data_IF_108476769738
#
_entry.id   IF_108476769738
#
_cell.length_a   1.000
_cell.length_b   1.000
_cell.length_c   1.000
_cell.angle_alpha   90.00
_cell.angle_beta   90.00
_cell.angle_gamma   90.00
#
_symmetry.space_group_name_H-M   'P 1'
#
loop_
_entity.id
_entity.type
_entity.pdbx_description
1 polymer ?
#
# COMPACT_ATOMS: atom_id res chain seq x y z
N UNK A 1 -3.55 -18.25 12.34
CA UNK A 1 -3.01 -17.37 11.53
C UNK A 1 -2.86 -17.86 10.18
N UNK A 2 -2.13 -16.94 9.09
CA UNK A 2 -1.95 -17.23 7.66
C UNK A 2 -0.14 -17.05 7.94
N UNK A 3 0.23 -17.89 7.46
CA UNK A 3 1.57 -17.84 6.64
C UNK A 3 1.59 -16.82 5.32
N UNK A 4 2.41 -15.38 5.33
CA UNK A 4 2.42 -14.75 4.45
C UNK A 4 3.70 -15.10 3.51
N UNK A 5 5.03 -15.17 4.12
CA UNK A 5 6.25 -15.35 3.38
C UNK A 5 6.75 -16.01 4.22
N UNK A 6 7.79 -16.51 3.80
CA UNK A 6 9.37 -17.10 4.59
C UNK A 6 10.38 -17.39 3.58
N UNK A 7 11.83 -17.21 4.33
CA UNK A 7 13.29 -17.22 3.62
C UNK A 7 12.73 -19.17 3.25
N UNK A 8 13.59 -19.54 2.00
CA UNK A 8 13.89 -20.48 1.36
C UNK A 8 14.66 -21.40 2.47
N UNK A 9 15.64 -20.88 3.41
CA UNK A 9 16.56 -21.22 3.85
C UNK A 9 16.13 -21.51 5.62
N UNK A 10 14.92 -21.42 6.11
CA UNK A 10 14.08 -21.60 6.97
C UNK A 10 12.58 -22.35 6.93
N UNK A 11 13.34 -23.34 7.03
CA UNK A 11 12.05 -24.66 7.30
C UNK A 11 10.93 -24.39 8.57
N UNK A 12 9.78 -23.74 8.37
CA UNK A 12 8.58 -23.26 9.32
C UNK A 12 9.17 -24.69 10.34
N UNK A 13 9.12 -24.02 11.38
CA UNK A 13 9.36 -25.31 12.53
C UNK A 13 8.13 -26.49 12.30
N UNK A 14 8.14 -28.04 12.52
CA UNK A 14 7.08 -27.92 13.18
C UNK A 14 7.02 -28.25 14.13
N UNK A 15 7.99 -27.67 15.44
CA UNK A 15 8.18 -27.02 16.70
C UNK A 15 7.23 -25.83 17.06
N UNK A 16 7.02 -24.82 16.31
CA UNK A 16 6.19 -23.74 16.28
C UNK A 16 4.98 -24.05 16.35
N UNK A 17 4.48 -24.40 17.10
CA UNK A 17 3.08 -25.01 17.36
C UNK A 17 2.41 -23.51 17.62
N UNK A 18 1.61 -23.83 16.36
CA UNK A 18 0.08 -22.70 16.21
C UNK A 18 -0.11 -21.71 17.30
N UNK A 19 -0.47 -22.67 18.55
CA UNK A 19 -0.95 -22.19 19.98
C UNK A 19 0.03 -20.94 20.81
N UNK A 20 1.47 -21.31 20.70
CA UNK A 20 2.75 -20.36 20.97
C UNK A 20 2.80 -18.82 19.78
N UNK A 21 2.24 -19.41 18.65
CA UNK A 21 2.14 -17.83 17.93
C UNK A 21 1.24 -16.97 18.12
N UNK A 22 -0.03 -17.77 18.77
CA UNK A 22 -1.58 -17.01 18.96
C UNK A 22 -1.49 -16.87 20.34
N UNK A 23 -0.94 -17.38 21.16
CA UNK A 23 -0.65 -16.59 22.64
C UNK A 23 0.00 -15.64 22.58
N UNK A 24 1.25 -16.20 21.87
CA UNK A 24 1.81 -14.70 21.30
C UNK A 24 1.19 -13.51 20.47
N UNK A 25 0.03 -13.94 20.12
CA UNK A 25 -0.49 -12.80 19.49
C UNK A 25 -1.51 -11.54 20.37
N UNK A 26 -1.85 -12.38 21.36
CA UNK A 26 -2.83 -11.81 22.55
C UNK A 26 -2.16 -11.96 23.50
N UNK A 27 -0.88 -12.41 23.49
CA UNK A 27 -0.52 -11.53 25.04
C UNK A 27 0.08 -10.03 24.73
N UNK A 28 0.57 -9.13 26.02
CA UNK A 28 0.68 -7.98 26.18
C UNK A 28 2.46 -7.53 25.33
N UNK A 29 3.13 -8.83 25.34
CA UNK A 29 4.43 -8.63 25.28
C UNK A 29 4.52 -8.45 23.33
N UNK A 30 5.73 -7.03 23.17
CA UNK A 30 5.76 -6.94 21.97
C UNK A 30 7.34 -8.04 20.98
N UNK A 31 7.96 -8.93 22.10
CA UNK A 31 8.50 -9.80 21.44
C UNK A 31 8.78 -10.67 22.63
N UNK A 32 9.28 -11.75 22.27
CA UNK A 32 9.21 -13.05 22.48
C UNK A 32 10.21 -13.95 22.28
N UNK A 33 10.89 -14.74 23.15
CA UNK A 33 11.78 -15.96 22.57
C UNK A 33 11.14 -17.47 23.41
N UNK A 34 11.39 -18.09 22.13
CA UNK A 34 10.75 -19.86 22.24
C UNK A 34 11.98 -20.20 21.46
N UNK A 35 12.26 -21.04 22.14
CA UNK A 35 13.91 -21.84 21.98
C UNK A 35 14.69 -20.74 21.00
N UNK A 36 15.21 -21.28 20.03
CA UNK A 36 15.80 -20.72 18.97
C UNK A 36 15.22 -19.87 17.92
N UNK A 37 13.89 -19.46 18.40
CA UNK A 37 13.15 -18.20 17.78
C UNK A 37 12.84 -16.83 18.55
N UNK A 38 13.03 -16.13 17.69
CA UNK A 38 12.53 -15.06 18.51
C UNK A 38 11.05 -14.52 17.56
N UNK A 39 9.73 -13.60 17.93
CA UNK A 39 9.22 -13.50 17.88
C UNK A 39 8.94 -12.30 18.02
N UNK A 40 8.77 -11.19 16.94
CA UNK A 40 7.82 -9.52 17.82
C UNK A 40 6.58 -9.18 16.42
N UNK A 41 6.28 -8.29 17.50
CA UNK A 41 4.70 -8.03 16.81
C UNK A 41 4.92 -6.76 15.72
N UNK A 42 4.56 -7.27 14.75
CA UNK A 42 4.60 -5.60 14.06
C UNK A 42 3.10 -5.02 14.27
N UNK A 43 3.35 -4.05 15.00
CA UNK A 43 2.08 -3.28 15.66
C UNK A 43 1.93 -1.74 14.65
N UNK A 44 0.70 -1.73 14.23
CA UNK A 44 -0.02 -0.47 13.66
C UNK A 44 -1.54 -0.25 14.13
N UNK A 45 -1.11 1.48 14.73
CA UNK A 45 -2.51 1.71 15.41
C UNK A 45 -2.95 1.17 16.81
N UNK A 46 -1.96 -0.07 17.36
CA UNK A 46 -2.22 -0.51 18.37
C UNK A 46 -2.38 -1.62 18.13
N UNK A 47 -3.00 -2.60 17.27
CA UNK A 47 -3.13 -3.64 16.61
C UNK A 47 -2.13 -4.31 15.82
N UNK A 48 -1.82 -6.20 16.17
CA UNK A 48 -0.94 -6.78 15.71
C UNK A 48 -1.36 -7.13 14.56
N UNK A 49 -0.88 -6.45 13.69
CA UNK A 49 -0.92 -6.53 12.15
C UNK A 49 -0.26 -7.92 11.52
N UNK A 50 1.12 -8.32 11.89
CA UNK A 50 1.84 -9.26 11.82
C UNK A 50 2.77 -9.84 12.63
N UNK A 51 2.76 -10.95 12.83
CA UNK A 51 3.86 -11.44 13.60
C UNK A 51 5.43 -11.91 12.48
N UNK A 52 6.31 -11.22 13.18
CA UNK A 52 7.85 -11.45 12.69
C UNK A 52 8.41 -12.73 12.96
N UNK A 53 8.62 -13.92 12.69
CA UNK A 53 9.82 -14.59 13.27
C UNK A 53 10.88 -15.31 12.48
N UNK A 54 12.07 -15.21 13.45
CA UNK A 54 13.54 -14.83 13.32
C UNK A 54 14.26 -16.07 14.09
N UNK A 55 15.06 -16.97 13.04
CA UNK A 55 16.01 -17.63 13.95
C UNK A 55 17.09 -17.15 13.69
N UNK A 56 17.33 -16.63 15.29
CA UNK A 56 18.32 -15.75 15.56
C UNK A 56 19.27 -16.74 16.10
N UNK A 57 20.71 -17.15 15.13
CA UNK A 57 21.75 -17.72 15.64
C UNK A 57 23.22 -17.30 16.17
N UNK A 58 23.30 -15.45 16.29
CA UNK A 58 24.01 -15.17 16.98
C UNK A 58 23.02 -13.69 17.06
N UNK A 59 23.63 -12.52 17.96
CA UNK A 59 23.40 -11.83 19.04
C UNK A 59 22.71 -10.52 17.84
N UNK A 60 24.19 -10.50 16.71
CA UNK A 60 24.05 -9.78 15.92
C UNK A 60 22.73 -9.29 15.03
N UNK A 61 21.94 -10.50 15.06
CA UNK A 61 20.57 -10.60 13.92
C UNK A 61 19.58 -10.28 14.83
N UNK A 62 20.05 -10.23 16.21
CA UNK A 62 18.20 -9.27 17.15
C UNK A 62 18.28 -8.06 16.42
N UNK A 63 19.56 -6.97 16.15
CA UNK A 63 19.17 -5.40 15.89
C UNK A 63 18.55 -5.96 14.37
N UNK A 64 19.10 -6.30 13.26
CA UNK A 64 18.91 -6.74 12.20
C UNK A 64 17.18 -7.49 11.76
N UNK A 65 16.45 -7.99 13.13
CA UNK A 65 15.30 -8.27 13.23
C UNK A 65 14.14 -6.93 13.78
N UNK A 66 14.80 -6.20 14.67
CA UNK A 66 14.21 -5.41 15.06
C UNK A 66 14.07 -4.16 13.70
N UNK A 67 15.40 -4.04 13.45
CA UNK A 67 15.13 -3.16 11.66
C UNK A 67 14.13 -3.63 10.94
N UNK A 68 14.24 -5.31 10.64
CA UNK A 68 13.05 -5.74 9.91
C UNK A 68 11.91 -5.43 9.94
N UNK A 69 11.21 -5.45 11.41
CA UNK A 69 9.95 -4.80 11.86
C UNK A 69 9.54 -3.68 12.06
N UNK A 70 10.48 -2.69 11.94
CA UNK A 70 10.41 -1.33 11.62
C UNK A 70 10.20 -1.12 10.32
N UNK A 71 10.98 -1.66 9.40
CA UNK A 71 10.74 -1.75 7.78
C UNK A 71 8.95 -1.93 7.57
N UNK A 72 9.06 -3.66 8.26
CA UNK A 72 7.63 -3.63 7.54
C UNK A 72 6.47 -2.74 7.93
N UNK A 73 6.78 -2.19 9.31
CA UNK A 73 5.56 -1.77 9.65
C UNK A 73 5.33 -0.11 9.07
N UNK A 74 6.43 0.25 8.83
CA UNK A 74 6.91 1.24 7.88
C UNK A 74 5.59 1.36 6.54
N UNK A 75 6.16 0.05 5.49
CA UNK A 75 5.43 -0.24 4.70
C UNK A 75 3.82 -0.59 4.78
N UNK A 76 3.48 -0.53 5.69
CA UNK A 76 1.97 -1.55 6.14
C UNK A 76 1.31 0.12 6.19
N UNK A 77 2.23 0.79 6.99
CA UNK A 77 1.55 2.22 7.09
C UNK A 77 1.76 2.73 5.86
N UNK A 78 2.53 2.92 5.18
CA UNK A 78 2.66 3.91 4.12
C UNK A 78 1.48 3.02 2.46
N UNK A 79 1.27 1.95 3.07
CA UNK A 79 0.45 1.02 2.08
C UNK A 79 -1.05 1.87 2.57
N UNK A 80 -1.24 1.38 3.85
CA UNK A 80 -2.76 1.86 4.73
C UNK A 80 -2.97 3.30 4.02
N UNK A 81 -2.26 4.27 4.20
CA UNK A 81 -2.24 5.78 4.15
C UNK A 81 -2.71 5.92 2.82
N UNK A 82 -2.00 5.16 1.24
CA UNK A 82 -1.94 5.34 0.28
C UNK A 82 -3.27 5.07 -0.07
N UNK A 83 -4.06 3.59 0.69
CA UNK A 83 -5.42 3.14 0.52
C UNK A 83 -6.41 4.38 0.13
N UNK A 84 -6.07 4.86 1.30
CA UNK A 84 -6.90 5.92 2.49
C UNK A 84 -6.90 7.04 1.55
N UNK A 85 -5.96 7.67 0.90
CA UNK A 85 -5.95 8.37 0.25
C UNK A 85 -7.16 8.71 -1.57
N UNK A 86 -6.42 6.87 -1.50
CA UNK A 86 -7.48 6.82 -2.94
C UNK A 86 -8.78 6.88 -2.93
N UNK A 87 -9.21 5.66 -1.18
CA UNK A 87 -10.60 5.93 -1.15
C UNK A 87 -11.58 7.50 -0.84
N UNK A 88 -10.36 8.36 -0.34
CA UNK A 88 -10.62 9.48 -0.33
C UNK A 88 -11.08 10.14 -1.64
N UNK A 89 -10.66 10.07 -2.78
CA UNK A 89 -10.44 10.60 -4.00
C UNK A 89 -11.87 9.91 -4.51
N UNK A 90 -12.04 8.63 -4.69
CA UNK A 90 -13.25 7.83 -5.05
C UNK A 90 -14.41 8.23 -4.79
N UNK A 91 -14.15 8.61 -3.33
CA UNK A 91 -15.75 9.23 -2.80
C UNK A 91 -15.90 10.37 -3.18
N UNK A 92 -14.73 11.88 -3.31
CA UNK A 92 -14.73 12.93 -4.41
C UNK A 92 -15.68 12.50 -5.57
N UNK A 93 -14.84 11.96 -6.54
CA UNK A 93 -15.65 11.69 -7.69
C UNK A 93 -17.02 10.81 -7.71
N UNK A 94 -17.46 10.09 -6.66
CA UNK A 94 -18.55 9.04 -7.01
C UNK A 94 -19.91 10.57 -6.01
N UNK A 95 -19.17 11.94 -5.86
CA UNK A 95 -20.27 12.85 -5.38
C UNK A 95 -20.78 12.03 -3.54
N UNK A 96 -19.81 10.98 -3.16
CA UNK A 96 -20.44 10.79 -1.45
C UNK A 96 -20.16 11.30 -0.80
N UNK A 97 -19.58 12.81 -0.60
CA UNK A 97 -19.19 13.77 0.59
C UNK A 97 -20.15 15.23 0.49
N UNK A 98 -19.68 15.94 1.47
CA UNK A 98 -20.05 17.37 1.81
C UNK A 98 -18.84 17.85 1.24
N UNK A 99 -19.16 19.04 1.27
CA UNK A 99 -17.64 20.18 0.62
C UNK A 99 -17.31 19.87 1.80
N UNK A 100 -17.55 20.89 3.05
CA UNK A 100 -17.43 20.95 4.28
C UNK A 100 -16.34 19.70 5.11
N UNK A 101 -16.60 18.48 4.51
CA UNK A 101 -15.96 17.41 4.87
C UNK A 101 -14.54 17.15 4.02
N UNK A 102 -14.70 17.71 2.64
CA UNK A 102 -13.61 17.28 1.79
C UNK A 102 -12.28 18.19 2.24
N UNK A 103 -12.48 19.81 2.54
CA UNK A 103 -11.30 20.07 3.24
C UNK A 103 -10.64 19.62 4.43
N UNK A 104 -11.57 19.66 5.26
CA UNK A 104 -10.87 18.24 6.83
C UNK A 104 -10.13 17.56 6.38
N UNK A 105 -10.84 16.67 5.42
CA UNK A 105 -10.35 15.14 4.92
C UNK A 105 -9.06 15.22 4.30
N UNK A 106 -8.82 16.02 3.09
CA UNK A 106 -8.01 16.78 2.39
C UNK A 106 -6.47 16.97 3.21
N UNK A 107 -7.00 17.95 4.18
CA UNK A 107 -5.82 18.39 5.15
C UNK A 107 -5.30 17.24 5.66
N UNK A 108 -6.43 16.16 6.41
CA UNK A 108 -5.70 15.42 7.07
C UNK A 108 -4.85 14.26 6.37
N UNK A 109 -5.30 14.13 4.88
CA UNK A 109 -4.19 13.39 3.76
C UNK A 109 -3.28 13.80 3.60
N UNK A 110 -2.89 15.18 3.91
CA UNK A 110 -1.85 15.89 2.98
C UNK A 110 -1.82 16.38 1.53
N UNK A 111 -3.05 16.18 1.49
CA UNK A 111 -3.53 16.55 -0.17
C UNK A 111 -3.52 18.40 -0.32
N UNK A 112 -2.53 18.32 -1.44
CA UNK A 112 -2.16 19.73 -1.90
C UNK A 112 -3.05 20.06 -2.97
N UNK A 113 -3.53 21.33 -3.08
CA UNK A 113 -4.24 21.98 -3.99
C UNK A 113 -3.22 22.30 -5.39
N UNK A 114 -3.39 21.49 -6.16
CA UNK A 114 -2.14 21.71 -7.51
C UNK A 114 -3.17 20.99 -8.46
N UNK A 115 -2.61 21.37 -9.79
CA UNK A 115 -3.13 21.67 -11.03
C UNK A 115 -2.76 19.64 -11.64
N UNK A 116 -4.40 19.66 -11.87
CA UNK A 116 -4.35 18.03 -12.01
C UNK A 116 -4.89 17.93 -13.29
N UNK A 117 -4.56 16.74 -13.96
CA UNK A 117 -5.86 15.88 -15.37
C UNK A 117 -6.02 14.64 -14.89
N UNK A 118 -7.58 14.30 -15.12
CA UNK A 118 -8.21 13.08 -15.29
C UNK A 118 -7.83 12.29 -15.88
N UNK A 119 -7.47 10.97 -15.84
CA UNK A 119 -7.75 10.12 -17.29
C UNK A 119 -8.63 8.91 -16.51
N UNK A 120 -10.20 8.75 -17.81
CA UNK A 120 -10.84 7.71 -17.58
C UNK A 120 -10.38 6.60 -18.39
N UNK A 121 -10.15 5.81 -17.55
CA UNK A 121 -9.61 4.07 -18.46
C UNK A 121 -11.07 3.24 -18.56
N UNK A 122 -11.66 3.03 -19.83
CA UNK A 122 -12.51 2.12 -19.48
C UNK A 122 -11.92 0.61 -20.28
N UNK A 123 -12.19 -0.54 -19.26
CA UNK A 123 -11.11 -1.89 -19.13
C UNK A 123 -12.20 -2.94 -20.23
N UNK A 124 -13.08 -2.17 -20.57
CA UNK A 124 -14.51 -2.87 -21.19
C UNK A 124 -14.94 -4.47 -19.98
N UNK A 125 -14.86 -5.71 -20.92
CA UNK A 125 -14.80 -6.74 -19.95
C UNK A 125 -13.10 -7.50 -19.40
N UNK A 126 -12.13 -7.28 -19.40
CA UNK A 126 -10.88 -7.36 -18.81
C UNK A 126 -11.22 -7.31 -17.25
N UNK A 127 -10.17 -8.03 -16.60
CA UNK A 127 -9.95 -8.00 -15.74
C UNK A 127 -9.08 -7.01 -14.72
N UNK A 128 -10.17 -6.23 -13.86
CA UNK A 128 -9.99 -5.00 -13.45
C UNK A 128 -9.26 -4.89 -12.35
N UNK A 129 -8.84 -5.90 -11.89
CA UNK A 129 -7.73 -5.77 -10.93
C UNK A 129 -6.18 -5.96 -11.50
N UNK A 130 -6.11 -6.47 -12.31
CA UNK A 130 -4.64 -6.26 -13.02
C UNK A 130 -4.73 -5.37 -14.42
N UNK A 131 -5.70 -4.64 -14.65
CA UNK A 131 -5.55 -3.45 -15.16
C UNK A 131 -5.26 -1.87 -13.91
N UNK A 132 -5.74 -2.25 -12.94
CA UNK A 132 -5.27 -1.56 -11.72
C UNK A 132 -4.13 -1.54 -11.37
N UNK A 133 -3.66 -2.94 -11.56
CA UNK A 133 -2.17 -3.12 -11.22
C UNK A 133 -0.88 -2.40 -12.09
N UNK A 134 -1.61 -2.64 -13.09
CA UNK A 134 -0.57 -1.95 -14.32
C UNK A 134 -0.99 -0.66 -14.58
N UNK A 135 -1.71 -0.09 -13.95
CA UNK A 135 -2.26 1.51 -14.49
C UNK A 135 -1.60 1.97 -12.52
N UNK A 136 -1.39 1.41 -11.52
CA UNK A 136 -0.72 1.94 -9.96
C UNK A 136 0.63 1.40 -10.82
N UNK A 137 1.48 0.87 -11.48
CA UNK A 137 2.80 0.87 -11.83
C UNK A 137 3.29 2.00 -12.35
N UNK A 138 2.28 2.13 -13.74
CA UNK A 138 2.85 3.32 -14.75
C UNK A 138 2.31 4.43 -13.89
N UNK A 139 1.98 4.98 -12.50
CA UNK A 139 1.72 5.93 -11.64
C UNK A 139 2.75 5.98 -11.13
N UNK A 140 3.53 7.14 -10.62
CA UNK A 140 5.18 7.34 -9.98
C UNK A 140 3.88 6.98 -8.33
N UNK A 141 4.69 6.20 -7.67
CA UNK A 141 3.96 5.46 -6.60
C UNK A 141 4.81 6.99 -5.68
N UNK A 142 5.72 7.36 -5.76
CA UNK A 142 6.34 8.83 -5.41
C UNK A 142 5.66 10.18 -5.72
N UNK A 143 4.42 9.96 -6.55
CA UNK A 143 3.87 11.07 -7.11
C UNK A 143 2.80 11.39 -6.30
N UNK A 144 2.07 12.65 -5.94
CA UNK A 144 0.44 13.07 -5.93
C UNK A 144 -0.54 12.13 -6.50
N UNK A 145 -0.03 11.83 -7.38
CA UNK A 145 -1.17 10.81 -8.01
C UNK A 145 -2.05 9.93 -7.40
N UNK A 146 -3.33 9.60 -7.97
CA UNK A 146 -4.07 9.06 -7.15
C UNK A 146 -4.93 8.00 -8.27
N UNK A 147 -5.12 6.72 -8.22
CA UNK A 147 -5.55 5.81 -9.00
C UNK A 147 -6.86 5.06 -7.93
N UNK A 148 -8.04 5.24 -8.84
CA UNK A 148 -8.88 4.16 -8.09
C UNK A 148 -10.16 3.79 -9.30
N UNK A 149 -11.20 2.82 -8.78
CA UNK A 149 -12.17 2.44 -9.84
C UNK A 149 -13.23 3.43 -9.46
N UNK A 150 -14.27 3.64 -9.93
CA UNK A 150 -15.21 4.10 -9.79
C UNK A 150 -16.18 3.22 -10.44
N UNK A 151 -16.18 2.32 -11.22
CA UNK A 151 -17.41 1.26 -11.41
C UNK A 151 -16.22 0.10 -11.37
N UNK A 152 -16.73 -1.09 -12.23
CA UNK A 152 -16.68 -2.37 -12.34
C UNK A 152 -15.77 -2.41 -13.96
N UNK A 153 -15.78 -0.92 -14.67
CA UNK A 153 -15.02 -1.34 -16.24
C UNK A 153 -14.46 0.33 -16.61
N UNK A 154 -14.25 1.07 -15.28
CA UNK A 154 -13.84 2.27 -14.88
C UNK A 154 -12.78 2.59 -13.52
N UNK A 155 -11.30 2.95 -14.14
CA UNK A 155 -10.58 3.57 -13.74
C UNK A 155 -9.88 4.53 -13.86
N UNK A 156 -9.90 5.56 -12.80
CA UNK A 156 -9.67 6.58 -13.36
C UNK A 156 -8.26 7.32 -12.02
N UNK A 157 -7.26 7.63 -13.58
CA UNK A 157 -6.06 8.13 -13.09
C UNK A 157 -5.84 9.58 -12.82
N UNK A 158 -5.81 10.19 -11.71
CA UNK A 158 -5.68 11.60 -11.16
C UNK A 158 -4.15 12.10 -11.04
N UNK A 159 -3.55 12.73 -12.20
CA UNK A 159 -2.29 12.98 -11.84
C UNK A 159 -1.82 14.53 -12.07
N UNK A 160 -0.75 14.56 -11.06
CA UNK A 160 -0.48 15.75 -10.41
C UNK A 160 0.51 16.62 -12.08
N UNK A 161 -0.28 17.28 -12.31
CA UNK A 161 0.37 18.26 -13.44
C UNK A 161 1.70 19.45 -13.22
N UNK A 162 1.58 19.69 -12.20
CA UNK A 162 1.96 21.57 -11.49
C UNK A 162 3.27 21.33 -11.81
N UNK A 163 4.63 20.21 -11.71
CA UNK A 163 5.40 20.22 -12.66
C UNK A 163 6.18 19.87 -14.21
N UNK A 164 4.65 20.17 -14.69
CA UNK A 164 4.68 20.05 -16.18
C UNK A 164 4.50 21.38 -16.98
N UNK A 165 5.45 21.61 -17.36
CA UNK A 165 5.18 23.05 -18.19
C UNK A 165 4.03 23.43 -19.32
N UNK A 166 3.74 24.03 -19.49
CA UNK A 166 2.23 24.63 -20.40
C UNK A 166 2.46 23.67 -22.01
N UNK A 167 4.23 24.33 -22.02
CA UNK A 167 4.06 24.21 -23.58
C UNK A 167 4.76 22.60 -23.69
N UNK A 168 4.54 21.87 -22.96
CA UNK A 168 5.06 20.30 -22.71
C UNK A 168 3.60 19.31 -22.69
N UNK A 169 2.91 20.22 -21.68
CA UNK A 169 1.57 19.46 -21.34
C UNK A 169 1.28 18.49 -22.60
N UNK A 170 0.38 19.08 -23.58
CA UNK A 170 -0.29 18.04 -24.62
C UNK A 170 0.40 16.94 -25.34
N UNK A 171 2.20 17.08 -25.33
CA UNK A 171 3.23 16.15 -25.63
C UNK A 171 2.94 15.02 -24.70
N UNK A 172 3.08 15.48 -23.59
CA UNK A 172 3.49 14.94 -22.07
C UNK A 172 2.38 13.74 -21.62
N UNK A 173 1.24 14.75 -21.91
CA UNK A 173 -0.47 14.09 -21.76
C UNK A 173 -0.68 12.65 -22.88
N UNK A 174 -0.27 13.25 -24.31
CA UNK A 174 -0.55 12.13 -25.26
C UNK A 174 0.38 11.02 -25.33
N UNK A 175 1.77 11.10 -24.61
CA UNK A 175 2.21 9.98 -24.14
C UNK A 175 1.66 8.96 -22.75
N UNK A 176 1.47 9.15 -22.36
CA UNK A 176 1.01 8.99 -20.95
C UNK A 176 -0.39 8.29 -21.19
N UNK A 177 -1.21 8.40 -22.29
CA UNK A 177 -2.61 8.23 -22.97
C UNK A 177 -2.07 6.74 -23.79
N UNK A 178 -1.19 6.59 -24.46
CA UNK A 178 -0.60 6.29 -25.45
C UNK A 178 0.16 5.22 -24.64
N UNK A 179 0.56 5.06 -23.77
CA UNK A 179 1.51 4.31 -22.77
C UNK A 179 0.06 3.09 -21.82
N UNK A 180 -0.94 4.09 -21.53
CA UNK A 180 -2.02 3.51 -21.24
C UNK A 180 -2.67 2.78 -21.61
N UNK A 181 -2.84 3.23 -23.05
CA UNK A 181 -3.62 2.06 -23.94
C UNK A 181 -2.75 1.18 -24.47
N UNK A 182 -1.75 1.07 -24.95
CA UNK A 182 -0.56 -0.01 -25.29
C UNK A 182 -0.45 -0.87 -23.95
N UNK A 183 -0.69 -0.82 -22.77
CA UNK A 183 -0.16 -1.49 -21.86
C UNK A 183 -1.58 -2.27 -21.30
N UNK A 184 -2.87 -1.97 -21.41
CA UNK A 184 -4.37 -2.19 -21.46
C UNK A 184 -4.50 -3.23 -22.52
N UNK A 185 -4.38 -2.80 -24.31
CA UNK A 185 -4.18 -4.03 -25.16
C UNK A 185 -3.91 -5.27 -25.02
#
# INVERSE_FOLDING_TARGET
GKLVAHTEEMPLPEALEQQVVVDFAESLAEKQTYQDYHLYKVMVEGETEYILVCLVKEESFLVCAQMAVCQIRNLVMSFAEQFDRNNFMQNIILGNMLIVDIYGKAKKHHIQEVPRVVFVIDTGSKNNDMAMELVKNLADIRSKDFVTCVDQHSIVLIKDVSHIKEEEMEERLSKIAGSLADNLH
#
